data_IF_518899926607
#
_entry.id   IF_518899926607
#
_cell.length_a   1.000
_cell.length_b   1.000
_cell.length_c   1.000
_cell.angle_alpha   90.00
_cell.angle_beta   90.00
_cell.angle_gamma   90.00
#
_symmetry.space_group_name_H-M   'P 1'
#
loop_
_entity.id
_entity.type
_entity.pdbx_description
1 polymer ?
#
# COMPACT_ATOMS: atom_id res chain seq x y z
N UNK A 1 -27.80 47.55 -15.27
CA UNK A 1 -27.00 46.02 -15.37
C UNK A 1 -28.21 45.13 -15.96
N UNK A 2 -28.10 44.34 -17.16
CA UNK A 2 -29.41 43.76 -17.70
C UNK A 2 -30.29 42.89 -17.22
N UNK A 3 -31.20 42.53 -16.88
CA UNK A 3 -31.96 41.31 -16.14
C UNK A 3 -31.28 39.87 -16.33
N UNK A 4 -30.92 39.71 -17.38
CA UNK A 4 -30.47 38.42 -18.04
C UNK A 4 -29.28 38.16 -17.36
N UNK A 5 -28.12 39.05 -16.90
CA UNK A 5 -27.02 38.43 -16.73
C UNK A 5 -26.78 38.45 -14.99
N UNK A 6 -28.11 39.10 -14.21
CA UNK A 6 -28.45 39.08 -12.54
C UNK A 6 -28.66 37.31 -12.77
N UNK A 7 -29.96 36.83 -13.77
CA UNK A 7 -30.26 35.46 -13.41
C UNK A 7 -29.17 34.60 -13.96
N UNK A 8 -28.41 34.64 -14.30
CA UNK A 8 -27.16 33.94 -15.04
C UNK A 8 -26.30 33.72 -14.01
N UNK A 9 -26.27 34.85 -12.83
CA UNK A 9 -25.43 34.87 -11.62
C UNK A 9 -26.24 33.98 -10.67
N UNK A 10 -27.48 34.39 -10.40
CA UNK A 10 -28.36 33.14 -9.80
C UNK A 10 -28.34 31.69 -10.34
N UNK A 11 -28.27 31.54 -11.30
CA UNK A 11 -28.23 30.41 -11.92
C UNK A 11 -27.06 29.31 -11.50
N UNK A 12 -25.27 30.46 -11.48
CA UNK A 12 -24.14 29.63 -11.32
C UNK A 12 -24.20 29.53 -9.56
N UNK A 13 -24.84 30.50 -8.95
CA UNK A 13 -25.06 30.17 -7.57
C UNK A 13 -25.96 29.17 -6.85
N UNK A 14 -26.94 28.55 -8.18
CA UNK A 14 -27.67 27.69 -7.09
C UNK A 14 -27.22 25.98 -8.11
N UNK A 15 -25.29 26.00 -8.41
CA UNK A 15 -24.83 24.89 -8.69
C UNK A 15 -24.94 23.91 -7.71
N UNK A 16 -25.61 22.66 -7.68
CA UNK A 16 -25.16 21.68 -6.51
C UNK A 16 -23.93 21.72 -6.28
N UNK A 17 -23.54 21.90 -5.18
CA UNK A 17 -22.12 21.47 -4.65
C UNK A 17 -22.26 20.37 -3.75
N UNK A 18 -21.77 19.44 -4.25
CA UNK A 18 -21.48 18.01 -3.75
C UNK A 18 -20.66 18.06 -2.45
N UNK A 19 -20.52 17.75 -1.33
CA UNK A 19 -19.82 17.78 -0.09
C UNK A 19 -18.56 16.09 -0.60
N UNK A 20 -17.34 16.98 -1.07
CA UNK A 20 -16.32 15.82 -1.45
C UNK A 20 -15.82 14.74 0.21
N UNK A 21 -16.07 13.33 0.04
CA UNK A 21 -15.61 12.65 0.76
C UNK A 21 -14.19 13.24 1.48
N UNK A 22 -13.62 13.03 3.08
CA UNK A 22 -12.37 12.81 3.41
C UNK A 22 -11.25 12.37 2.40
N UNK A 23 -10.40 13.32 2.20
CA UNK A 23 -9.09 12.45 1.56
C UNK A 23 -8.43 11.80 2.17
N UNK A 24 -7.96 10.77 1.26
CA UNK A 24 -6.86 9.90 2.10
C UNK A 24 -5.61 10.10 2.59
N UNK A 25 -5.31 10.05 4.06
CA UNK A 25 -4.21 10.14 4.45
C UNK A 25 -2.92 9.85 3.79
N UNK A 26 -2.34 10.77 3.52
CA UNK A 26 -0.84 10.91 3.20
C UNK A 26 -0.44 10.59 4.40
N UNK A 27 1.68 10.40 4.52
CA UNK A 27 2.37 10.10 5.59
C UNK A 27 2.63 11.38 6.52
N UNK A 28 2.15 12.52 6.00
CA UNK A 28 2.44 13.97 7.04
C UNK A 28 1.19 13.82 7.59
N UNK A 29 -0.11 14.10 6.88
CA UNK A 29 -1.52 13.99 7.65
C UNK A 29 -1.66 13.20 8.67
N UNK A 30 -1.06 11.49 8.28
CA UNK A 30 -1.14 10.66 8.84
C UNK A 30 -0.02 10.93 10.34
N UNK A 31 1.16 11.44 10.36
CA UNK A 31 1.41 12.06 11.10
C UNK A 31 0.94 13.44 12.58
N UNK A 32 0.57 14.44 11.75
CA UNK A 32 0.00 15.32 12.16
C UNK A 32 -1.11 14.68 12.85
N UNK A 33 -2.15 13.75 12.45
CA UNK A 33 -3.64 13.39 12.90
C UNK A 33 -2.88 12.86 14.58
N UNK A 34 -1.40 12.02 14.44
CA UNK A 34 -1.17 11.01 15.51
C UNK A 34 -0.79 11.96 16.59
N UNK A 35 0.09 13.21 16.73
CA UNK A 35 0.61 14.14 17.05
C UNK A 35 -0.89 14.75 17.47
N UNK A 36 -2.01 15.20 16.87
CA UNK A 36 -3.29 15.84 17.49
C UNK A 36 -4.10 14.68 18.38
N UNK A 37 -3.98 13.53 18.08
CA UNK A 37 -4.35 12.38 18.95
C UNK A 37 -3.85 12.01 20.03
N UNK A 38 -2.41 12.36 20.25
CA UNK A 38 -1.29 12.37 21.73
C UNK A 38 -1.29 10.62 21.87
N UNK A 39 -0.42 10.58 20.41
CA UNK A 39 -0.45 8.67 19.95
C UNK A 39 0.64 8.86 19.53
N UNK A 40 1.85 8.24 20.26
CA UNK A 40 3.19 8.29 19.95
C UNK A 40 4.10 9.63 20.69
N UNK A 41 5.56 9.18 19.70
CA UNK A 41 6.26 10.44 20.29
C UNK A 41 7.03 10.44 18.77
N UNK A 42 7.47 11.94 18.42
CA UNK A 42 8.13 12.24 17.32
C UNK A 42 9.52 10.98 16.41
N UNK A 43 10.32 10.54 17.90
CA UNK A 43 10.78 9.33 17.23
C UNK A 43 9.84 8.11 17.17
N UNK A 44 9.01 7.47 17.24
CA UNK A 44 8.18 6.51 16.86
C UNK A 44 7.41 6.57 15.63
N UNK A 45 6.58 7.92 15.37
CA UNK A 45 6.12 8.02 13.98
C UNK A 45 6.45 7.42 12.94
N UNK A 46 7.39 8.24 12.37
CA UNK A 46 8.02 7.14 11.24
C UNK A 46 8.47 5.81 10.81
N UNK A 47 8.89 4.98 12.18
CA UNK A 47 9.11 3.63 12.35
C UNK A 47 7.63 2.79 12.24
N UNK A 48 6.63 3.06 13.73
CA UNK A 48 5.52 2.92 12.62
C UNK A 48 4.58 2.90 11.69
N UNK A 49 4.77 3.97 10.63
CA UNK A 49 4.44 4.31 9.24
C UNK A 49 5.39 3.61 8.97
N UNK A 50 6.79 3.12 8.33
CA UNK A 50 7.55 1.62 8.00
C UNK A 50 7.31 0.71 8.08
N UNK A 51 6.62 0.30 9.54
CA UNK A 51 6.45 -0.86 9.52
C UNK A 51 4.40 -1.56 9.43
N UNK A 52 3.98 -0.69 9.39
CA UNK A 52 2.50 -0.98 8.70
C UNK A 52 2.29 -1.36 7.59
N UNK A 53 3.48 -0.29 6.62
CA UNK A 53 3.94 -0.57 5.37
C UNK A 53 4.44 -2.05 4.89
N UNK A 54 5.66 -2.22 5.86
CA UNK A 54 6.22 -3.32 5.70
C UNK A 54 5.54 -4.98 5.73
N UNK A 55 4.86 -4.11 6.55
CA UNK A 55 3.90 -5.33 7.09
C UNK A 55 2.84 -5.27 6.13
N UNK A 56 2.58 -4.75 4.94
CA UNK A 56 1.68 -4.75 3.89
C UNK A 56 -0.21 -5.03 4.30
N UNK A 57 -0.15 -4.15 5.74
CA UNK A 57 -1.38 -3.74 6.58
C UNK A 57 -1.85 -2.36 5.42
N UNK A 58 -1.00 -1.70 5.13
CA UNK A 58 -1.00 -0.17 4.05
C UNK A 58 -0.23 0.10 3.21
N UNK A 59 -1.07 0.26 2.19
CA UNK A 59 -0.71 0.30 0.57
C UNK A 59 -0.07 2.10 0.23
N UNK A 60 0.64 2.25 -0.17
CA UNK A 60 1.04 3.41 -0.58
C UNK A 60 1.06 3.68 -2.29
N UNK A 61 0.07 4.78 -2.36
CA UNK A 61 -0.14 4.60 -3.90
C UNK A 61 -0.01 6.42 -4.18
N UNK A 62 1.26 6.37 -5.16
CA UNK A 62 1.58 7.64 -4.72
C UNK A 62 1.96 8.50 -3.55
N UNK A 63 1.52 9.41 -3.28
CA UNK A 63 1.23 9.76 -1.86
C UNK A 63 0.20 9.39 -0.69
N UNK A 64 -1.24 8.98 -1.22
CA UNK A 64 -1.86 7.97 -0.61
C UNK A 64 -1.40 6.91 0.22
N UNK A 65 -2.15 7.18 1.60
CA UNK A 65 -2.23 5.84 1.87
C UNK A 65 -3.47 5.07 1.82
N UNK A 66 -3.88 3.48 1.81
CA UNK A 66 -4.66 2.93 1.49
C UNK A 66 -4.59 1.45 2.09
N UNK A 67 -5.83 1.12 3.16
CA UNK A 67 -6.22 0.11 3.99
C UNK A 67 -6.05 -0.97 3.13
N UNK A 68 -5.17 -1.98 2.82
CA UNK A 68 -5.13 -3.50 2.54
C UNK A 68 -6.44 -4.19 3.01
N UNK A 69 -6.72 -5.19 2.30
CA UNK A 69 -7.99 -6.56 3.00
C UNK A 69 -6.97 -7.10 3.94
N UNK A 70 -5.84 -7.43 4.00
CA UNK A 70 -4.98 -8.08 5.29
C UNK A 70 -5.14 -7.22 6.21
N UNK A 71 -4.78 -5.62 6.16
CA UNK A 71 -4.63 -4.35 7.14
C UNK A 71 -6.49 -4.95 7.83
N UNK A 72 -7.25 -4.56 6.90
CA UNK A 72 -8.77 -4.25 7.39
C UNK A 72 -9.20 -5.85 8.61
N UNK A 73 -8.40 -6.99 7.78
CA UNK A 73 -9.00 -8.10 8.42
C UNK A 73 -8.21 -8.30 10.05
N UNK A 74 -6.80 -7.73 9.91
CA UNK A 74 -6.21 -7.40 11.12
C UNK A 74 -6.82 -6.63 12.34
N UNK A 75 -7.07 -5.31 12.07
CA UNK A 75 -7.90 -4.74 12.77
C UNK A 75 -9.30 -4.91 12.52
N UNK A 76 -9.84 -5.50 11.99
CA UNK A 76 -11.38 -6.42 12.87
C UNK A 76 -10.79 -7.17 13.81
N UNK A 77 -9.93 -8.28 13.39
CA UNK A 77 -9.97 -9.03 14.20
C UNK A 77 -9.02 -8.61 15.80
N UNK A 78 -8.11 -7.60 15.78
CA UNK A 78 -7.71 -6.59 16.91
C UNK A 78 -8.74 -5.93 17.78
N UNK A 79 -9.34 -5.37 17.15
CA UNK A 79 -10.89 -4.66 17.84
C UNK A 79 -11.45 -5.51 18.39
N UNK A 80 -11.49 -6.62 18.22
CA UNK A 80 -12.75 -7.98 18.45
C UNK A 80 -11.96 -8.71 20.06
N UNK A 81 -11.03 -8.38 19.95
CA UNK A 81 -9.91 -9.55 20.94
C UNK A 81 -9.82 -8.41 21.83
N UNK A 82 -9.33 -7.16 21.29
CA UNK A 82 -8.45 -5.81 22.21
C UNK A 82 -9.29 -4.96 22.38
N UNK A 83 -10.83 -4.63 22.55
CA UNK A 83 -11.40 -3.22 22.43
C UNK A 83 -10.76 -2.00 23.22
N UNK A 84 -10.21 -2.50 24.46
CA UNK A 84 -10.38 -1.15 25.17
C UNK A 84 -8.66 -1.25 25.13
N UNK A 85 -7.42 -2.08 24.27
CA UNK A 85 -6.19 -1.59 23.86
C UNK A 85 -6.22 -0.72 22.32
N UNK A 86 -7.40 -1.18 21.54
CA UNK A 86 -7.10 -0.75 20.51
C UNK A 86 -7.62 0.99 20.32
N UNK A 87 -7.80 1.46 21.23
CA UNK A 87 -9.11 2.36 21.75
C UNK A 87 -8.12 3.57 21.59
N UNK A 88 -8.29 4.42 20.83
CA UNK A 88 -7.45 5.98 20.78
C UNK A 88 -7.11 6.27 22.07
N UNK A 89 -8.31 6.81 23.03
CA UNK A 89 -7.89 7.16 24.38
C UNK A 89 -6.65 6.61 24.96
N UNK A 90 -6.79 4.91 24.96
CA UNK A 90 -5.83 4.13 25.85
C UNK A 90 -4.38 4.95 25.48
N UNK A 91 -4.25 4.44 24.33
CA UNK A 91 -3.00 4.73 23.76
C UNK A 91 -2.40 6.31 24.21
N UNK A 92 -3.44 7.02 24.05
CA UNK A 92 -2.94 8.88 24.70
C UNK A 92 -2.90 8.55 26.00
N UNK A 93 -3.37 8.16 26.48
CA UNK A 93 -3.72 8.00 28.21
C UNK A 93 -2.71 7.07 28.78
N UNK A 94 -1.82 6.31 27.77
CA UNK A 94 -0.66 5.02 28.07
C UNK A 94 0.56 6.24 27.78
N UNK A 95 0.56 6.91 27.13
CA UNK A 95 1.42 8.01 26.49
C UNK A 95 2.27 9.10 27.38
N UNK A 96 1.10 9.49 27.85
CA UNK A 96 0.75 9.98 29.20
C UNK A 96 1.35 9.78 30.50
N UNK A 97 0.81 8.88 30.87
CA UNK A 97 1.45 7.82 32.03
C UNK A 97 2.92 7.81 32.05
N UNK A 98 2.92 7.38 31.08
CA UNK A 98 4.79 7.50 30.44
C UNK A 98 5.50 8.34 30.47
N UNK A 99 5.01 9.71 30.36
CA UNK A 99 5.81 10.85 30.27
C UNK A 99 5.65 11.37 32.10
N UNK A 100 4.75 10.82 32.66
CA UNK A 100 5.01 11.26 34.09
C UNK A 100 6.20 10.41 35.00
N UNK A 101 6.60 9.24 34.52
CA UNK A 101 7.69 8.44 34.79
C UNK A 101 8.80 8.91 34.33
N UNK A 102 8.46 9.52 33.46
CA UNK A 102 9.92 10.14 32.78
C UNK A 102 10.10 11.40 33.88
N UNK A 103 9.13 12.43 34.06
CA UNK A 103 8.96 13.52 35.02
C UNK A 103 9.62 13.04 37.12
N UNK A 104 9.57 11.65 36.67
CA UNK A 104 9.77 11.47 38.10
C UNK A 104 8.27 11.08 39.38
N UNK A 105 7.21 11.45 38.34
CA UNK A 105 5.89 11.78 39.35
C UNK A 105 5.14 10.26 39.55
N UNK A 106 5.32 9.47 38.61
CA UNK A 106 4.99 8.07 38.61
C UNK A 106 5.69 6.61 38.80
N UNK A 107 5.19 5.55 39.22
CA UNK A 107 5.96 4.28 39.34
C UNK A 107 5.65 3.39 38.31
N UNK A 108 6.80 3.58 37.48
CA UNK A 108 6.76 2.32 35.87
C UNK A 108 5.89 1.05 36.49
N UNK A 109 6.48 0.68 37.65
CA UNK A 109 5.90 -1.00 38.33
C UNK A 109 4.69 -0.63 38.95
N UNK A 110 4.04 0.24 38.86
CA UNK A 110 2.45 0.44 38.90
C UNK A 110 1.56 0.23 38.02
N UNK A 111 2.27 1.32 36.84
CA UNK A 111 1.19 1.34 35.40
C UNK A 111 1.01 -0.37 34.92
N UNK A 112 2.30 -1.15 34.92
CA UNK A 112 2.54 -2.61 35.15
C UNK A 112 1.73 -3.20 35.18
N UNK A 113 1.79 -2.66 36.71
CA UNK A 113 0.58 -3.98 37.72
C UNK A 113 -0.81 -3.60 37.59
N UNK A 114 -1.31 -2.29 37.05
CA UNK A 114 -2.39 -1.80 36.40
C UNK A 114 -3.13 -2.49 35.23
N UNK A 115 -1.94 -2.51 34.27
CA UNK A 115 -2.30 -3.16 32.42
C UNK A 115 -2.10 -4.04 32.32
N UNK A 116 -1.40 -5.14 33.33
CA UNK A 116 -0.95 -6.74 32.79
C UNK A 116 -2.20 -7.74 33.23
N UNK A 117 -2.61 -7.36 34.18
CA UNK A 117 -3.71 -8.39 34.39
C UNK A 117 -5.01 -8.32 33.51
N UNK A 118 -5.24 -7.63 32.86
CA UNK A 118 -6.49 -7.07 32.14
C UNK A 118 -5.89 -7.48 30.24
N UNK A 119 -4.66 -7.31 30.40
CA UNK A 119 -4.07 -7.70 28.98
C UNK A 119 -3.79 -9.28 29.12
N UNK A 120 -3.48 -9.88 30.18
CA UNK A 120 -3.20 -11.31 30.06
C UNK A 120 -5.00 -12.09 29.99
N UNK A 121 -5.86 -11.25 30.67
CA UNK A 121 -7.35 -12.16 30.61
C UNK A 121 -7.98 -11.82 29.02
N UNK A 122 -7.31 -10.83 28.61
CA UNK A 122 -8.19 -10.20 27.11
C UNK A 122 -7.20 -11.27 26.39
N UNK A 123 -5.80 -11.46 26.34
CA UNK A 123 -5.18 -12.51 25.31
C UNK A 123 -5.44 -14.21 25.83
N UNK A 124 -5.86 -14.45 27.40
CA UNK A 124 -6.02 -15.56 27.25
C UNK A 124 -7.77 -16.13 26.94
N UNK A 125 -8.45 -14.76 26.45
CA UNK A 125 -9.72 -14.84 26.09
C UNK A 125 -10.05 -14.77 24.32
N UNK A 126 -8.76 -14.50 23.68
CA UNK A 126 -8.42 -14.49 22.42
C UNK A 126 -8.02 -15.62 21.69
N UNK A 127 -7.36 -16.09 22.78
CA UNK A 127 -6.73 -17.78 22.16
C UNK A 127 -8.00 -18.63 22.40
N UNK A 128 -8.79 -18.27 23.02
CA UNK A 128 -10.31 -19.57 22.86
C UNK A 128 -11.23 -19.33 21.79
N UNK A 129 -11.21 -17.80 21.39
CA UNK A 129 -12.18 -16.57 20.71
C UNK A 129 -12.02 -16.81 19.12
N UNK A 130 -10.30 -16.43 18.82
CA UNK A 130 -10.04 -15.73 17.40
C UNK A 130 -10.40 -17.32 16.96
N UNK A 131 -11.18 -17.61 16.19
CA UNK A 131 -11.18 -17.96 14.71
C UNK A 131 -9.64 -17.57 13.56
N UNK A 132 -9.19 -18.99 13.22
CA UNK A 132 -7.82 -18.51 12.17
C UNK A 132 -9.00 -17.57 10.78
N UNK A 133 -8.11 -16.31 10.38
CA UNK A 133 -9.02 -15.34 9.95
C UNK A 133 -8.13 -16.02 8.31
N UNK A 134 -9.14 -16.46 7.97
CA UNK A 134 -8.87 -16.83 6.78
C UNK A 134 -8.91 -16.03 5.64
N UNK A 135 -7.64 -15.02 4.79
CA UNK A 135 -8.13 -14.28 3.90
C UNK A 135 -8.57 -14.89 2.73
N UNK A 136 -9.41 -14.87 1.78
CA UNK A 136 -10.14 -15.55 0.80
C UNK A 136 -8.68 -15.36 -0.04
N UNK A 137 -8.22 -16.17 -0.23
CA UNK A 137 -7.30 -16.19 -1.46
C UNK A 137 -7.54 -16.15 -3.34
N UNK A 138 -6.77 -15.23 -3.61
CA UNK A 138 -7.11 -14.65 -5.01
C UNK A 138 -6.63 -15.82 -6.19
N UNK A 139 -7.66 -16.39 -6.40
CA UNK A 139 -7.14 -17.09 -7.96
C UNK A 139 -6.72 -16.67 -9.06
N UNK A 140 -5.43 -17.24 -9.82
CA UNK A 140 -4.82 -16.66 -10.63
C UNK A 140 -4.97 -17.30 -12.15
N UNK A 141 -4.64 -17.03 -12.72
CA UNK A 141 -5.00 -17.64 -14.32
C UNK A 141 -2.96 -18.62 -13.93
N UNK A 142 -2.26 -18.46 -13.50
CA UNK A 142 -1.18 -18.75 -13.28
C UNK A 142 -1.49 -20.42 -13.06
N UNK A 143 -1.14 -21.38 -14.00
CA UNK A 143 -0.94 -22.91 -13.61
C UNK A 143 0.37 -23.15 -12.75
N UNK A 144 -0.03 -24.00 -11.56
CA UNK A 144 1.17 -24.84 -11.08
C UNK A 144 1.39 -26.31 -11.73
N UNK A 145 3.07 -25.82 -11.99
CA UNK A 145 3.64 -26.83 -12.77
C UNK A 145 3.64 -28.17 -12.59
N UNK A 146 3.88 -29.02 -11.02
CA UNK A 146 3.35 -29.40 -10.39
C UNK A 146 2.27 -30.50 -10.42
N UNK A 147 0.88 -29.97 -10.20
CA UNK A 147 -0.36 -30.25 -9.63
C UNK A 147 -1.06 -29.93 -10.76
N UNK A 148 -1.06 -28.97 -11.84
CA UNK A 148 -2.13 -28.39 -12.70
C UNK A 148 -3.06 -27.65 -12.01
N UNK A 149 -3.57 -27.43 -10.78
CA UNK A 149 -4.16 -26.42 -10.60
C UNK A 149 -3.99 -24.76 -10.21
N UNK A 150 -4.86 -24.38 -10.29
CA UNK A 150 -4.28 -22.41 -10.52
C UNK A 150 -4.08 -22.33 -9.24
N UNK A 151 -2.84 -21.34 -9.29
CA UNK A 151 -1.88 -20.53 -8.09
C UNK A 151 -3.07 -19.72 -7.48
N UNK A 152 -2.69 -19.46 -5.96
CA UNK A 152 -3.26 -18.11 -5.44
C UNK A 152 -1.92 -17.58 -5.20
N UNK A 153 -2.91 -16.39 -4.91
CA UNK A 153 -1.86 -15.30 -4.26
C UNK A 153 -1.74 -14.85 -3.19
N UNK A 154 -0.59 -15.31 -2.27
CA UNK A 154 -0.17 -15.44 -0.69
C UNK A 154 0.42 -14.24 -0.44
N UNK A 155 0.20 -14.16 0.84
CA UNK A 155 1.06 -12.43 1.53
C UNK A 155 2.04 -13.36 2.60
N UNK A 156 3.27 -13.09 2.28
CA UNK A 156 4.61 -13.44 2.67
C UNK A 156 5.33 -13.03 3.52
N UNK A 157 6.31 -12.99 4.36
CA UNK A 157 7.60 -12.23 4.97
C UNK A 157 8.04 -10.78 3.96
N UNK A 158 8.00 -11.76 2.62
CA UNK A 158 8.90 -10.98 1.50
C UNK A 158 7.52 -9.76 1.19
N UNK A 159 6.45 -10.03 0.95
CA UNK A 159 5.51 -9.68 -0.14
C UNK A 159 4.58 -10.72 -0.51
N UNK A 160 3.65 -10.21 -1.18
CA UNK A 160 3.09 -11.19 -2.32
C UNK A 160 3.63 -11.84 -3.08
N UNK A 161 3.52 -13.66 -3.19
CA UNK A 161 3.85 -14.95 -3.63
C UNK A 161 2.78 -15.67 -4.40
N UNK A 162 2.61 -16.29 -5.32
CA UNK A 162 1.92 -17.24 -5.60
C UNK A 162 2.33 -18.66 -5.08
N UNK A 163 1.11 -19.12 -4.37
CA UNK A 163 1.08 -20.46 -3.50
C UNK A 163 0.26 -21.28 -4.75
N UNK A 164 0.64 -22.34 -4.26
CA UNK A 164 -0.17 -23.78 -5.04
C UNK A 164 -1.25 -23.88 -3.59
N UNK A 165 -2.46 -24.05 -4.09
CA UNK A 165 -3.77 -24.51 -2.98
C UNK A 165 -3.93 -25.65 -2.39
N UNK A 166 -2.72 -26.85 -2.85
CA UNK A 166 -2.84 -27.88 -2.84
C UNK A 166 -1.89 -28.12 -1.52
N UNK A 167 -1.48 -26.81 -0.94
CA UNK A 167 -0.82 -27.30 0.66
C UNK A 167 -1.53 -28.21 1.55
N UNK A 168 -0.85 -29.14 2.05
CA UNK A 168 0.26 -29.45 2.37
C UNK A 168 0.78 -30.12 1.28
N UNK A 169 -0.13 -31.20 0.19
CA UNK A 169 0.18 -31.97 -0.41
C UNK A 169 1.36 -31.15 -1.47
N UNK A 170 1.14 -30.20 -2.06
CA UNK A 170 2.28 -29.39 -3.36
C UNK A 170 2.84 -27.77 -2.41
N UNK A 171 3.74 -27.94 -1.97
CA UNK A 171 4.76 -26.89 -1.68
C UNK A 171 5.05 -26.14 -2.67
N UNK A 172 4.70 -26.04 -4.06
CA UNK A 172 4.70 -25.08 -5.03
C UNK A 172 4.66 -23.99 -4.90
N UNK A 173 5.57 -22.60 -5.34
CA UNK A 173 5.90 -21.55 -4.71
C UNK A 173 6.39 -20.82 -6.25
N UNK A 174 5.79 -19.66 -6.70
CA UNK A 174 6.23 -18.58 -7.64
C UNK A 174 6.18 -17.02 -6.81
N UNK A 175 7.33 -16.77 -7.56
CA UNK A 175 7.56 -14.64 -7.13
C UNK A 175 6.08 -14.31 -8.22
N UNK A 176 5.41 -13.45 -6.89
CA UNK A 176 4.55 -12.82 -7.65
C UNK A 176 5.04 -11.27 -8.48
N UNK A 177 5.03 -11.45 -10.10
CA UNK A 177 5.15 -10.99 -10.96
C UNK A 177 4.04 -9.90 -11.46
N UNK A 178 4.51 -8.28 -11.09
CA UNK A 178 3.38 -7.84 -11.47
C UNK A 178 3.47 -7.10 -12.76
N UNK A 179 2.77 -7.57 -13.76
CA UNK A 179 2.61 -7.34 -15.46
C UNK A 179 1.98 -5.79 -14.99
N UNK A 180 2.78 -4.98 -15.72
CA UNK A 180 2.49 -3.36 -15.98
C UNK A 180 1.88 -3.17 -17.30
N UNK A 181 1.54 -3.91 -17.92
CA UNK A 181 0.28 -4.31 -19.25
C UNK A 181 0.81 -3.79 -20.74
N UNK A 182 2.10 -3.14 -20.45
CA UNK A 182 3.03 -3.10 -21.52
C UNK A 182 4.27 -4.48 -21.96
N UNK A 183 4.29 -4.03 -23.26
CA UNK A 183 5.27 -5.30 -24.20
C UNK A 183 6.32 -4.48 -24.05
N UNK A 184 7.48 -6.08 -24.08
CA UNK A 184 9.09 -5.66 -23.88
C UNK A 184 9.51 -5.10 -25.54
N UNK A 185 9.78 -4.27 -26.00
CA UNK A 185 10.28 -3.41 -27.10
C UNK A 185 10.80 -4.11 -28.02
N UNK A 186 11.99 -5.42 -27.40
CA UNK A 186 13.16 -6.71 -27.84
C UNK A 186 12.43 -7.59 -28.39
N UNK A 187 11.51 -8.08 -27.44
CA UNK A 187 11.15 -9.55 -27.51
C UNK A 187 9.31 -9.85 -27.46
N UNK A 188 8.45 -8.24 -27.32
CA UNK A 188 7.32 -8.80 -27.24
C UNK A 188 7.00 -9.68 -25.75
N UNK A 189 7.41 -9.91 -25.18
CA UNK A 189 6.82 -10.56 -23.71
C UNK A 189 6.49 -9.31 -22.61
N UNK A 190 5.92 -9.37 -22.00
CA UNK A 190 5.40 -8.47 -21.00
C UNK A 190 6.56 -8.16 -20.21
N UNK A 191 6.52 -6.84 -19.69
CA UNK A 191 7.32 -5.90 -18.95
C UNK A 191 6.41 -6.26 -17.11
N UNK A 192 7.32 -6.41 -16.73
CA UNK A 192 6.86 -6.65 -14.96
C UNK A 192 7.70 -5.46 -13.90
N UNK A 193 7.43 -5.65 -12.80
CA UNK A 193 7.88 -4.95 -11.89
C UNK A 193 8.59 -5.92 -11.16
N UNK A 194 9.80 -5.17 -10.93
CA UNK A 194 11.01 -6.33 -9.99
C UNK A 194 11.57 -5.45 -9.05
N UNK A 195 11.86 -6.13 -7.70
CA UNK A 195 12.90 -5.24 -6.84
C UNK A 195 14.18 -5.80 -6.97
N UNK A 196 15.41 -4.61 -7.02
CA UNK A 196 16.31 -5.19 -6.66
C UNK A 196 17.02 -5.56 -5.18
N UNK A 197 17.79 -5.93 -4.67
CA UNK A 197 18.57 -6.43 -3.47
C UNK A 197 18.57 -5.60 -2.25
N UNK A 198 18.66 -4.21 -3.00
CA UNK A 198 18.87 -3.08 -2.13
C UNK A 198 16.90 -2.22 -1.95
N UNK A 199 16.03 -2.98 -2.46
CA UNK A 199 15.32 -2.34 -2.46
C UNK A 199 14.28 -1.12 -3.54
N UNK A 200 15.27 -1.21 -4.32
CA UNK A 200 15.04 -0.26 -5.40
C UNK A 200 13.94 -0.84 -6.51
N UNK A 201 12.83 -0.26 -6.77
CA UNK A 201 12.23 -0.79 -8.15
C UNK A 201 12.47 -0.50 -9.51
N UNK A 202 12.58 -1.24 -10.42
CA UNK A 202 12.82 -1.21 -11.71
C UNK A 202 11.59 -1.89 -12.96
N UNK A 203 12.10 -1.70 -13.85
CA UNK A 203 10.69 -2.63 -14.77
C UNK A 203 11.95 -3.67 -15.58
N UNK A 204 11.49 -4.76 -16.01
CA UNK A 204 12.24 -5.78 -16.60
C UNK A 204 11.09 -6.30 -17.57
N UNK A 205 11.82 -7.33 -18.38
CA UNK A 205 11.28 -7.87 -19.60
C UNK A 205 11.00 -9.67 -18.46
N UNK A 206 10.01 -10.39 -18.86
CA UNK A 206 9.29 -11.51 -17.98
C UNK A 206 10.13 -12.35 -18.85
N UNK A 207 11.10 -12.36 -20.07
CA UNK A 207 11.85 -13.02 -20.63
C UNK A 207 13.47 -13.11 -20.23
N UNK A 208 13.94 -12.32 -19.62
CA UNK A 208 15.05 -13.02 -18.71
C UNK A 208 15.36 -14.59 -18.26
N UNK A 209 16.57 -15.02 -18.42
CA UNK A 209 17.92 -14.20 -18.90
C UNK A 209 17.81 -14.38 -20.38
N UNK A 210 17.10 -14.29 -21.44
CA UNK A 210 17.13 -14.80 -23.14
C UNK A 210 16.57 -13.09 -23.56
N UNK A 211 15.57 -12.08 -22.26
CA UNK A 211 16.36 -10.48 -22.79
C UNK A 211 16.08 -10.27 -22.00
N UNK A 212 17.03 -9.35 -22.38
CA UNK A 212 18.19 -8.59 -21.12
C UNK A 212 17.26 -7.04 -20.60
N UNK A 213 16.25 -6.37 -22.12
CA UNK A 213 15.75 -5.40 -21.33
C UNK A 213 14.76 -5.23 -19.92
N UNK A 214 15.52 -3.64 -19.85
CA UNK A 214 15.52 -3.18 -18.34
C UNK A 214 15.62 -1.83 -18.40
N UNK A 215 14.81 -1.03 -17.72
CA UNK A 215 14.31 0.54 -17.32
C UNK A 215 13.88 0.70 -15.90
N UNK A 216 14.41 2.28 -15.50
CA UNK A 216 14.23 2.39 -13.92
C UNK A 216 12.89 3.47 -14.51
N UNK A 217 12.31 3.74 -15.52
CA UNK A 217 11.46 4.69 -15.71
C UNK A 217 10.47 3.50 -15.89
N UNK A 218 9.09 3.81 -15.48
CA UNK A 218 8.22 2.98 -16.15
C UNK A 218 7.68 2.77 -17.21
N UNK A 219 7.70 2.50 -18.64
CA UNK A 219 7.55 2.33 -20.35
C UNK A 219 6.36 2.65 -20.16
N UNK A 220 6.00 3.28 -21.82
CA UNK A 220 4.49 3.77 -21.69
C UNK A 220 4.08 2.80 -23.09
N UNK A 221 3.23 2.20 -23.13
CA UNK A 221 2.36 1.29 -24.39
C UNK A 221 2.41 2.09 -25.48
N UNK A 222 2.61 3.33 -25.84
CA UNK A 222 2.75 4.61 -27.12
C UNK A 222 4.21 4.47 -27.00
N UNK A 223 4.36 4.34 -28.92
CA UNK A 223 5.36 4.62 -29.74
C UNK A 223 5.52 5.62 -29.88
N UNK A 224 7.21 6.34 -30.26
CA UNK A 224 7.65 7.45 -30.05
C UNK A 224 7.33 7.69 -31.54
N UNK A 225 6.57 8.80 -32.17
CA UNK A 225 6.25 8.93 -33.55
C UNK A 225 7.11 9.59 -34.09
N UNK A 226 8.48 9.74 -33.53
CA UNK A 226 9.90 10.25 -34.12
C UNK A 226 10.40 9.52 -34.93
N UNK A 227 10.65 8.27 -33.64
CA UNK A 227 11.36 7.08 -33.96
C UNK A 227 11.03 5.68 -34.35
N UNK A 228 9.71 5.77 -33.84
CA UNK A 228 9.27 3.87 -33.57
C UNK A 228 9.23 3.33 -32.41
N UNK A 229 10.54 3.79 -31.47
CA UNK A 229 11.00 3.08 -30.36
C UNK A 229 9.80 3.57 -29.06
N UNK A 230 10.04 2.73 -28.10
CA UNK A 230 9.58 2.96 -27.11
C UNK A 230 9.53 4.18 -26.28
N UNK A 231 8.41 4.62 -25.33
CA UNK A 231 8.39 5.95 -24.29
C UNK A 231 8.35 5.42 -22.83
N UNK A 232 9.12 5.87 -22.38
CA UNK A 232 8.93 6.06 -21.00
C UNK A 232 8.44 7.57 -20.40
N UNK A 233 7.86 6.94 -18.86
CA UNK A 233 7.33 8.10 -18.42
C UNK A 233 8.09 8.94 -16.96
N UNK A 234 8.13 9.66 -17.37
CA UNK A 234 9.07 10.93 -16.33
C UNK A 234 8.56 12.20 -16.05
N UNK A 235 8.10 12.43 -14.81
CA UNK A 235 7.94 13.36 -14.34
C UNK A 235 6.14 13.98 -15.15
N UNK A 236 5.45 13.01 -15.36
CA UNK A 236 3.96 13.40 -16.43
C UNK A 236 4.62 13.66 -17.95
N UNK A 237 6.08 13.47 -18.21
CA UNK A 237 6.21 13.39 -19.81
C UNK A 237 6.00 12.19 -20.09
N UNK A 238 6.23 12.49 -21.62
CA UNK A 238 6.48 10.89 -22.53
C UNK A 238 7.77 11.08 -23.01
N UNK A 239 8.69 10.51 -22.88
CA UNK A 239 10.25 10.52 -23.13
C UNK A 239 10.48 9.30 -23.90
N UNK A 240 11.19 9.41 -25.07
CA UNK A 240 11.77 8.60 -26.14
C UNK A 240 12.83 7.43 -24.98
N UNK A 241 12.35 6.55 -25.32
CA UNK A 241 13.70 5.78 -24.35
C UNK A 241 14.59 5.74 -25.47
N UNK A 242 15.16 5.76 -26.78
CA UNK A 242 16.40 5.81 -27.53
C UNK A 242 16.76 7.32 -26.99
N UNK A 243 18.35 7.48 -26.69
CA UNK A 243 19.01 8.19 -26.32
C UNK A 243 19.25 9.58 -27.36
N UNK A 244 19.52 9.03 -28.54
CA UNK A 244 19.31 9.55 -29.95
C UNK A 244 18.34 10.59 -30.42
N UNK A 245 17.20 9.97 -30.03
CA UNK A 245 15.75 10.34 -30.31
C UNK A 245 15.67 11.86 -29.93
N UNK A 246 16.03 12.04 -28.80
CA UNK A 246 15.29 12.89 -27.81
C UNK A 246 13.97 13.65 -27.96
N UNK A 247 13.27 13.19 -28.21
CA UNK A 247 11.70 13.21 -28.34
C UNK A 247 11.02 13.27 -26.98
N UNK A 248 10.15 14.07 -26.72
CA UNK A 248 9.74 14.93 -25.45
C UNK A 248 7.99 15.17 -26.12
N UNK A 249 6.84 14.19 -25.45
CA UNK A 249 5.56 14.83 -25.67
C UNK A 249 4.83 15.18 -24.30
N UNK A 250 4.48 16.37 -23.75
CA UNK A 250 3.77 16.71 -22.65
C UNK A 250 2.43 16.13 -22.96
N UNK A 251 1.96 15.06 -22.50
CA UNK A 251 0.98 14.40 -22.47
C UNK A 251 0.03 14.41 -20.43
N UNK A 252 -0.64 15.77 -20.42
CA UNK A 252 -0.94 16.08 -19.26
C UNK A 252 -2.73 15.30 -18.91
N UNK A 253 -2.79 14.80 -19.83
CA UNK A 253 -4.31 14.01 -19.99
C UNK A 253 -4.87 12.57 -19.84
N UNK A 254 -3.27 11.99 -19.77
CA UNK A 254 -4.05 10.44 -20.03
C UNK A 254 -2.72 9.44 -18.98
N UNK A 255 -2.49 10.13 -18.29
CA UNK A 255 -0.91 9.51 -17.67
C UNK A 255 -1.88 8.90 -15.95
N UNK A 256 -2.95 8.35 -16.19
CA UNK A 256 -3.47 7.27 -15.06
C UNK A 256 -3.20 6.29 -14.66
#
# INVERSE_FOLDING_TARGET
>A
LHPRVRRQRQMCIRDRHFTQPPAHFTEASLVKALEELGIGRPSTYAPTISTIIARHYIAKEQKNLYVTELGRAVDDAMIKAFPQIVDVNFTANMESLLDGVADGDVKWKEIIKNFYPDLKESVDSAEKELENVKIEDEVTDVICDKCGRNMVIKYGPHGKFLGCPGFPECHNTKPYLEKIGVKCPKCGKDIILKKTKKGRMFYGCEGYPECDFMTWQRPSDKKCPKCGGYMLIKCNKLVCGDENCGYILDDTKNVK
#
